data_IF_971213176130
#
_entry.id   IF_971213176130
#
_cell.length_a   1.000
_cell.length_b   1.000
_cell.length_c   1.000
_cell.angle_alpha   90.00
_cell.angle_beta   90.00
_cell.angle_gamma   90.00
#
_symmetry.space_group_name_H-M   'P 1'
#
loop_
_entity.id
_entity.type
_entity.pdbx_description
1 polymer ?
#
# COMPACT_ATOMS: atom_id res chain seq x y z
N UNK A 1 -3.64 -31.14 -36.60
CA UNK A 1 -2.08 -30.99 -36.14
C UNK A 1 -1.85 -29.49 -35.79
N UNK A 2 -1.95 -28.72 -34.82
CA UNK A 2 -1.12 -28.82 -33.43
C UNK A 2 -2.04 -28.63 -32.45
N UNK A 3 -1.24 -29.08 -31.04
CA UNK A 3 -2.38 -29.19 -30.00
C UNK A 3 -2.60 -28.05 -29.31
N UNK A 4 -3.95 -27.35 -29.00
CA UNK A 4 -4.31 -26.66 -28.05
C UNK A 4 -4.32 -26.87 -26.45
N UNK A 5 -2.70 -27.12 -26.15
CA UNK A 5 -2.56 -27.65 -24.48
C UNK A 5 -3.11 -26.50 -23.48
N UNK A 6 -4.03 -26.90 -22.91
CA UNK A 6 -4.20 -26.17 -21.61
C UNK A 6 -3.28 -26.29 -20.85
N UNK A 7 -2.22 -26.92 -20.42
CA UNK A 7 -0.83 -27.04 -20.08
C UNK A 7 -0.19 -25.60 -20.92
N UNK A 8 -0.22 -25.12 -22.32
CA UNK A 8 0.34 -23.70 -22.39
C UNK A 8 -0.22 -22.72 -22.15
N UNK A 9 -1.60 -22.58 -22.00
CA UNK A 9 -2.48 -21.88 -21.27
C UNK A 9 -2.52 -21.49 -19.99
N UNK A 10 -2.37 -22.68 -19.21
CA UNK A 10 -2.17 -22.50 -17.72
C UNK A 10 -0.73 -21.96 -17.51
N UNK A 11 0.31 -22.48 -18.11
CA UNK A 11 1.67 -21.60 -18.32
C UNK A 11 2.26 -20.24 -18.46
N UNK A 12 1.34 -20.02 -19.30
CA UNK A 12 1.02 -18.16 -19.88
C UNK A 12 0.48 -17.35 -18.69
N UNK A 13 -0.40 -17.78 -18.73
CA UNK A 13 -1.40 -17.55 -17.02
C UNK A 13 -0.70 -17.66 -15.99
N UNK A 14 -0.06 -18.89 -15.79
CA UNK A 14 0.79 -18.53 -14.50
C UNK A 14 2.06 -17.53 -14.41
N UNK A 15 2.65 -17.59 -15.39
CA UNK A 15 4.26 -16.80 -15.70
C UNK A 15 3.69 -15.43 -15.51
N UNK A 16 2.49 -14.73 -16.65
CA UNK A 16 1.79 -13.71 -15.79
C UNK A 16 1.65 -12.97 -14.39
N UNK A 17 0.78 -14.21 -13.89
CA UNK A 17 0.90 -13.74 -12.55
C UNK A 17 1.93 -13.80 -11.29
N UNK A 18 2.73 -14.82 -12.10
CA UNK A 18 4.51 -14.81 -11.18
C UNK A 18 5.28 -13.56 -11.71
N UNK A 19 5.02 -12.70 -12.52
CA UNK A 19 5.51 -11.62 -13.06
C UNK A 19 5.22 -10.44 -12.33
N UNK A 20 3.83 -10.64 -12.22
CA UNK A 20 2.72 -9.48 -10.91
C UNK A 20 3.05 -9.69 -9.58
N UNK A 21 3.30 -10.75 -9.28
CA UNK A 21 3.65 -11.07 -8.07
C UNK A 21 5.39 -10.50 -7.65
N UNK A 22 6.07 -10.85 -8.91
CA UNK A 22 7.77 -10.68 -8.38
C UNK A 22 7.71 -9.54 -8.42
N UNK A 23 7.15 -8.24 -9.31
CA UNK A 23 6.99 -6.67 -9.14
C UNK A 23 6.60 -6.76 -7.69
N UNK A 24 5.36 -6.90 -6.66
CA UNK A 24 5.15 -6.83 -5.58
C UNK A 24 5.99 -6.87 -4.59
N UNK A 25 6.55 -8.16 -4.70
CA UNK A 25 7.90 -8.74 -4.16
C UNK A 25 8.71 -7.83 -3.89
N UNK A 26 9.34 -7.54 -4.78
CA UNK A 26 10.20 -6.24 -4.61
C UNK A 26 10.05 -5.09 -4.31
N UNK A 27 8.94 -4.89 -4.34
CA UNK A 27 8.18 -3.09 -4.08
C UNK A 27 8.20 -3.51 -2.57
N UNK A 28 7.50 -4.24 -2.40
CA UNK A 28 7.45 -5.31 -0.39
C UNK A 28 8.92 -5.00 -0.11
N UNK A 29 10.01 -5.53 -0.51
CA UNK A 29 11.30 -6.07 0.30
C UNK A 29 11.84 -4.37 -0.07
N UNK A 30 12.01 -3.65 -0.87
CA UNK A 30 12.36 -2.41 -0.95
C UNK A 30 11.61 -1.81 0.55
N UNK A 31 10.58 -1.53 0.73
CA UNK A 31 9.70 -0.85 1.74
C UNK A 31 10.25 -1.58 3.14
N UNK A 32 10.36 -2.74 3.57
CA UNK A 32 10.94 -3.76 4.36
C UNK A 32 11.99 -2.87 4.89
N UNK A 33 13.10 -2.66 3.71
CA UNK A 33 14.56 -2.16 3.96
C UNK A 33 14.71 -0.36 3.98
N UNK A 34 13.93 0.10 3.75
CA UNK A 34 13.87 1.13 3.76
C UNK A 34 12.98 1.34 5.38
N UNK A 35 11.85 0.98 5.27
CA UNK A 35 11.25 1.31 6.72
C UNK A 35 12.30 0.84 7.98
N UNK A 36 13.10 0.03 8.10
CA UNK A 36 13.64 -0.70 8.65
C UNK A 36 15.36 0.13 8.81
N UNK A 37 15.62 0.99 7.93
CA UNK A 37 16.75 1.92 7.95
C UNK A 37 16.12 2.94 8.56
N UNK A 38 15.13 3.57 8.29
CA UNK A 38 14.86 5.01 8.70
C UNK A 38 14.59 4.98 10.61
N UNK A 39 13.46 3.97 10.72
CA UNK A 39 12.92 3.86 12.11
C UNK A 39 13.29 2.47 12.92
N UNK A 40 14.52 1.68 12.46
CA UNK A 40 14.76 0.61 13.14
C UNK A 40 14.33 -0.91 12.92
N UNK A 41 14.66 -1.73 13.26
CA UNK A 41 14.31 -3.14 12.90
C UNK A 41 12.88 -3.65 13.96
N UNK A 42 12.94 -2.44 14.82
CA UNK A 42 11.91 -3.39 15.63
C UNK A 42 10.28 -3.06 15.19
N UNK A 43 9.41 -3.91 14.72
CA UNK A 43 8.13 -3.38 13.70
C UNK A 43 7.06 -2.85 14.99
N UNK A 44 7.59 -3.47 16.65
CA UNK A 44 6.47 -2.70 17.28
C UNK A 44 6.52 -1.08 17.79
N UNK A 45 7.88 -0.82 17.39
CA UNK A 45 8.22 0.78 17.70
C UNK A 45 8.11 1.45 16.25
N UNK A 46 8.09 0.58 15.32
CA UNK A 46 8.37 1.14 14.23
C UNK A 46 6.87 1.06 13.13
N UNK A 47 6.07 1.91 13.11
CA UNK A 47 4.74 1.84 12.32
C UNK A 47 4.65 1.77 11.28
N UNK A 48 5.86 2.15 9.90
CA UNK A 48 6.13 2.03 9.08
C UNK A 48 6.85 0.83 8.86
N UNK A 49 7.45 0.03 9.61
CA UNK A 49 8.09 -1.41 9.37
C UNK A 49 6.45 -2.08 9.87
N UNK A 50 5.97 -1.86 10.79
CA UNK A 50 5.06 -2.98 11.03
C UNK A 50 3.86 -3.14 9.39
N UNK A 51 3.54 -2.08 9.45
CA UNK A 51 2.50 -2.23 7.91
C UNK A 51 3.17 -2.72 6.83
N UNK A 52 4.60 -2.61 7.26
CA UNK A 52 5.25 -3.15 5.46
C UNK A 52 5.67 -4.73 5.49
N UNK A 53 5.81 -5.16 6.95
CA UNK A 53 5.70 -6.55 7.39
C UNK A 53 4.13 -7.40 7.35
N UNK A 54 2.82 -6.41 7.22
CA UNK A 54 1.93 -6.85 7.21
C UNK A 54 1.18 -7.14 5.79
N UNK A 55 2.00 -6.00 4.50
CA UNK A 55 1.53 -5.95 3.64
C UNK A 55 2.58 -7.49 3.02
N UNK A 56 3.89 -7.76 3.81
CA UNK A 56 4.44 -8.82 3.01
C UNK A 56 3.68 -10.35 3.47
N UNK A 57 3.03 -10.48 4.65
CA UNK A 57 2.64 -11.65 5.03
C UNK A 57 1.12 -11.66 4.02
N UNK A 58 0.27 -10.59 4.07
CA UNK A 58 -0.57 -10.74 3.12
C UNK A 58 -0.64 -11.20 1.40
N UNK A 59 0.59 -11.14 1.06
CA UNK A 59 1.33 -11.26 0.10
C UNK A 59 1.95 -12.67 -0.23
N UNK A 60 1.76 -13.49 1.08
CA UNK A 60 2.70 -14.76 1.55
C UNK A 60 3.79 -14.51 1.37
N UNK A 61 4.48 -13.99 1.59
CA UNK A 61 6.18 -13.27 1.89
C UNK A 61 6.80 -14.20 2.92
N UNK A 62 7.53 -15.12 2.41
CA UNK A 62 8.00 -15.94 4.38
C UNK A 62 8.81 -15.18 4.99
N UNK A 63 8.66 -15.55 6.13
CA UNK A 63 9.04 -14.79 7.35
C UNK A 63 10.95 -15.09 7.40
N UNK A 64 11.33 -15.89 6.90
CA UNK A 64 13.26 -16.10 6.67
C UNK A 64 13.19 -14.63 5.62
N UNK A 65 12.36 -14.48 4.89
CA UNK A 65 12.49 -13.51 3.26
C UNK A 65 11.90 -12.24 4.21
N UNK A 66 11.15 -11.59 4.76
CA UNK A 66 11.06 -10.33 5.44
C UNK A 66 11.89 -10.19 6.37
N UNK A 67 12.49 -11.34 7.41
CA UNK A 67 13.62 -11.16 8.59
C UNK A 67 14.76 -10.55 7.76
N UNK A 68 15.36 -11.38 6.25
CA UNK A 68 16.35 -10.82 6.06
C UNK A 68 16.43 -9.47 4.97
N UNK A 69 15.13 -8.82 5.07
CA UNK A 69 15.02 -7.52 4.47
C UNK A 69 14.67 -6.77 5.37
N UNK A 70 14.39 -7.10 6.58
CA UNK A 70 14.67 -5.86 7.96
C UNK A 70 16.30 -5.67 8.52
N UNK A 71 16.59 -7.42 8.52
CA UNK A 71 18.22 -7.18 8.71
C UNK A 71 19.39 -6.31 8.28
N UNK A 72 19.04 -6.60 6.44
CA UNK A 72 19.61 -5.68 5.71
C UNK A 72 19.52 -4.23 5.87
N UNK A 73 17.93 -3.41 6.37
CA UNK A 73 17.97 -2.15 6.61
C UNK A 73 18.52 -1.81 7.83
N UNK A 74 18.62 -2.48 8.98
CA UNK A 74 19.11 -2.37 10.27
C UNK A 74 20.70 -2.32 9.93
N UNK A 75 21.59 -3.13 9.30
CA UNK A 75 23.03 -3.68 8.90
C UNK A 75 23.24 -2.51 8.22
N UNK A 76 22.52 -1.58 7.41
CA UNK A 76 23.38 -0.33 6.52
C UNK A 76 24.16 -0.81 5.62
N UNK A 77 23.88 -2.20 5.04
CA UNK A 77 25.14 -2.16 3.86
C UNK A 77 24.58 -2.14 2.51
N UNK A 78 23.64 -1.56 2.67
CA UNK A 78 22.83 -1.12 1.29
C UNK A 78 23.33 0.37 0.48
N UNK A 79 24.18 -0.06 -0.64
CA UNK A 79 24.66 1.40 -1.07
C UNK A 79 23.65 2.26 -2.23
N UNK A 80 22.38 1.49 -2.53
CA UNK A 80 21.25 2.36 -2.49
C UNK A 80 20.65 3.49 -1.59
N UNK A 81 20.85 4.45 -1.79
CA UNK A 81 20.07 5.93 -0.96
C UNK A 81 18.82 5.77 -1.47
N UNK A 82 17.66 4.56 -1.64
CA UNK A 82 16.26 4.48 -1.63
C UNK A 82 15.82 6.23 -0.62
N UNK A 83 14.97 6.81 -1.39
CA UNK A 83 14.40 7.94 -0.90
C UNK A 83 13.33 7.58 -1.20
N UNK A 84 12.05 8.14 0.00
CA UNK A 84 10.54 8.46 -0.70
C UNK A 84 10.58 9.82 -1.36
N UNK A 85 9.84 9.67 -2.15
CA UNK A 85 9.84 10.92 -3.09
C UNK A 85 8.15 10.80 -3.86
N UNK A 86 7.31 11.97 -3.67
CA UNK A 86 6.10 11.82 -3.43
C UNK A 86 5.85 13.47 -5.11
N UNK A 87 5.08 12.26 -6.14
CA UNK A 87 4.92 13.06 -7.43
C UNK A 87 3.67 13.40 -7.64
N UNK A 88 3.09 14.51 -7.80
CA UNK A 88 1.71 14.89 -8.15
C UNK A 88 1.90 15.35 -9.45
N UNK A 89 0.45 15.26 -9.97
CA UNK A 89 0.01 15.76 -11.35
C UNK A 89 -1.64 15.79 -11.49
N UNK A 90 -1.68 16.11 -12.54
CA UNK A 90 -3.43 15.71 -13.55
C UNK A 90 -3.57 14.77 -14.49
N UNK A 91 -4.32 13.64 -14.15
CA UNK A 91 -4.77 13.04 -15.29
C UNK A 91 -5.99 13.86 -16.67
N UNK A 92 -5.94 12.93 -17.49
CA UNK A 92 -7.35 12.91 -18.49
C UNK A 92 -8.51 13.51 -17.66
N UNK A 93 -9.18 14.56 -17.97
CA UNK A 93 -10.55 14.74 -17.39
C UNK A 93 -10.01 16.01 -15.86
N UNK A 94 -8.84 16.32 -15.60
CA UNK A 94 -8.36 17.50 -14.37
C UNK A 94 -8.33 16.46 -13.16
N UNK A 95 -8.86 14.85 -13.50
CA UNK A 95 -8.32 13.89 -11.97
C UNK A 95 -6.80 13.62 -11.36
N UNK A 96 -7.33 14.47 -10.56
CA UNK A 96 -5.61 14.49 -9.43
C UNK A 96 -5.57 13.12 -9.53
N UNK A 97 -4.05 13.46 -9.27
CA UNK A 97 -2.84 12.48 -9.23
C UNK A 97 -1.73 12.26 -8.32
N UNK A 98 -1.70 11.32 -7.40
CA UNK A 98 -0.50 11.59 -6.25
C UNK A 98 0.35 10.14 -6.66
N UNK A 99 1.22 10.31 -6.79
CA UNK A 99 2.07 8.89 -6.60
C UNK A 99 3.48 8.84 -5.89
N UNK A 100 3.05 8.07 -4.85
CA UNK A 100 4.26 7.88 -4.10
C UNK A 100 4.94 6.76 -5.02
N UNK A 101 6.51 7.16 -4.60
CA UNK A 101 7.84 6.69 -5.10
C UNK A 101 8.79 6.38 -3.85
N UNK A 102 9.29 5.13 -4.49
CA UNK A 102 10.76 5.13 -3.42
C UNK A 102 12.40 4.63 -4.35
N UNK A 103 13.31 5.51 -4.28
CA UNK A 103 13.72 4.81 -5.22
C UNK A 103 15.58 5.70 -5.05
N UNK A 104 16.17 4.88 -5.73
CA UNK A 104 17.43 5.69 -5.60
C UNK A 104 18.12 6.49 -6.32
N UNK A 105 17.36 7.06 -7.77
CA UNK A 105 17.76 8.12 -8.22
C UNK A 105 16.05 8.71 -8.94
N UNK A 106 16.19 9.75 -8.49
CA UNK A 106 14.73 11.16 -8.34
C UNK A 106 14.78 11.16 -10.16
N UNK A 107 16.06 11.42 -10.82
CA UNK A 107 15.89 12.12 -11.95
C UNK A 107 15.19 11.11 -12.96
N UNK A 108 15.99 9.68 -12.83
CA UNK A 108 15.24 8.67 -13.86
C UNK A 108 13.96 8.36 -13.16
N UNK A 109 13.69 8.55 -12.29
CA UNK A 109 11.76 8.07 -12.29
C UNK A 109 11.08 9.15 -12.25
N UNK A 110 11.63 10.76 -12.06
CA UNK A 110 10.72 11.71 -12.62
C UNK A 110 10.52 11.64 -14.41
N UNK A 111 11.83 11.18 -15.00
CA UNK A 111 11.79 10.95 -16.19
C UNK A 111 10.65 10.01 -16.25
N UNK A 112 10.70 9.19 -15.83
CA UNK A 112 9.61 7.55 -16.56
C UNK A 112 7.62 8.20 -15.80
N UNK A 113 7.71 9.05 -14.92
CA UNK A 113 6.54 9.65 -14.73
C UNK A 113 5.89 10.65 -14.65
N UNK A 114 7.10 11.52 -15.49
CA UNK A 114 6.61 12.18 -16.31
C UNK A 114 6.16 11.80 -17.98
N UNK A 115 6.57 10.65 -18.26
CA UNK A 115 6.50 9.98 -19.62
C UNK A 115 5.51 9.22 -19.63
N UNK A 116 5.02 8.92 -18.70
CA UNK A 116 3.67 8.13 -18.39
C UNK A 116 2.12 8.98 -18.05
N UNK A 117 2.37 10.21 -17.32
CA UNK A 117 1.71 11.48 -17.41
C UNK A 117 1.47 12.24 -19.35
N UNK A 118 2.50 12.15 -19.93
CA UNK A 118 2.17 12.91 -21.02
C UNK A 118 1.68 11.54 -22.00
N UNK A 119 1.69 10.29 -21.98
CA UNK A 119 1.54 9.18 -23.12
C UNK A 119 -0.27 9.13 -23.18
N UNK A 120 -0.89 9.66 -21.45
CA UNK A 120 -2.14 9.30 -21.03
C UNK A 120 -2.60 10.51 -21.14
N UNK A 121 -1.99 11.43 -21.89
CA UNK A 121 -2.74 13.16 -21.41
C UNK A 121 -2.89 13.64 -20.45
N UNK A 122 -2.62 13.61 -19.27
CA UNK A 122 -1.88 14.75 -18.34
C UNK A 122 -0.78 14.95 -18.09
N UNK A 123 -0.75 15.90 -17.19
CA UNK A 123 0.69 16.42 -16.87
C UNK A 123 1.18 16.14 -15.46
N UNK A 124 2.31 16.22 -15.58
CA UNK A 124 3.15 16.16 -13.58
C UNK A 124 2.99 17.94 -13.15
N UNK A 125 2.76 18.09 -11.94
CA UNK A 125 2.52 19.22 -11.42
C UNK A 125 3.93 19.83 -10.87
N UNK A 126 3.73 20.66 -9.83
CA UNK A 126 4.99 20.73 -8.59
C UNK A 126 4.06 19.96 -7.27
N UNK A 127 5.33 20.06 -5.90
CA UNK A 127 4.82 19.58 -4.97
C UNK A 127 3.96 20.55 -4.16
N UNK A 128 2.64 20.21 -3.87
CA UNK A 128 1.37 20.66 -3.18
C UNK A 128 0.41 20.57 -4.38
N UNK A 129 0.67 20.59 -5.55
CA UNK A 129 -0.49 20.66 -6.98
C UNK A 129 -1.87 20.11 -6.15
N UNK A 130 -1.65 18.70 -5.21
CA UNK A 130 -2.62 18.33 -5.47
C UNK A 130 -2.93 17.74 -3.90
N UNK A 131 -1.95 17.89 -3.27
CA UNK A 131 -1.15 17.25 -2.06
C UNK A 131 -2.62 17.48 -1.05
N UNK A 132 -3.49 18.88 -1.03
CA UNK A 132 -4.30 19.41 0.06
C UNK A 132 -5.58 18.65 -0.24
N UNK A 133 -6.00 18.05 -1.62
CA UNK A 133 -6.78 17.33 -1.89
C UNK A 133 -6.89 15.81 -1.55
N UNK A 134 -5.66 15.21 -0.56
CA UNK A 134 -5.94 13.82 -0.19
C UNK A 134 -5.13 13.95 1.45
N UNK A 135 -5.70 13.09 1.90
CA UNK A 135 -5.20 12.78 3.65
C UNK A 135 -4.66 11.38 3.92
N UNK A 136 -3.60 11.38 4.08
CA UNK A 136 -3.04 9.78 4.34
C UNK A 136 -3.88 9.21 5.74
N UNK A 137 -4.92 7.98 5.25
CA UNK A 137 -4.92 7.32 6.16
C UNK A 137 -5.21 5.72 6.15
N UNK A 138 -5.35 5.01 7.24
CA UNK A 138 -5.70 3.67 7.18
C UNK A 138 -6.92 3.09 7.16
N UNK A 139 -6.97 2.24 6.53
CA UNK A 139 -8.12 1.74 5.48
C UNK A 139 -8.42 0.09 6.26
N UNK A 140 -9.67 -0.29 6.85
CA UNK A 140 -9.82 -1.59 7.35
C UNK A 140 -11.07 -2.17 6.62
N UNK A 141 -11.11 -2.93 5.66
CA UNK A 141 -12.16 -3.00 4.69
C UNK A 141 -12.40 -4.33 5.25
N UNK A 142 -14.18 -4.38 5.24
CA UNK A 142 -14.74 -5.40 5.24
C UNK A 142 -15.58 -5.95 4.18
N UNK A 143 -15.85 -7.55 3.53
CA UNK A 143 -16.37 -7.32 2.79
C UNK A 143 -18.11 -7.61 2.58
N UNK A 144 -18.69 -7.97 4.06
CA UNK A 144 -19.50 -7.91 4.53
C UNK A 144 -19.25 -7.85 6.33
N UNK A 145 -20.58 -7.20 6.86
CA UNK A 145 -20.73 -7.85 8.56
C UNK A 145 -22.04 -7.06 8.56
N UNK A 146 -22.02 -6.87 10.16
CA UNK A 146 -23.03 -6.57 11.09
C UNK A 146 -23.05 -4.95 10.93
N UNK A 147 -23.30 -4.11 10.95
CA UNK A 147 -22.68 -2.50 10.29
C UNK A 147 -22.63 -2.00 12.00
N UNK A 148 -23.70 -1.86 12.39
CA UNK A 148 -23.44 -1.02 14.21
C UNK A 148 -22.62 -2.40 15.05
N UNK A 149 -22.50 -3.71 14.60
CA UNK A 149 -21.28 -4.07 15.92
C UNK A 149 -19.86 -3.63 15.33
N UNK A 150 -19.90 -3.30 14.11
CA UNK A 150 -18.30 -3.29 13.23
C UNK A 150 -17.88 -1.39 13.87
N UNK A 151 -19.13 -0.98 13.71
CA UNK A 151 -18.90 0.34 13.77
C UNK A 151 -18.76 1.25 15.48
N UNK A 152 -19.41 -0.20 16.17
CA UNK A 152 -19.17 0.63 17.89
C UNK A 152 -18.02 0.03 18.11
N UNK A 153 -17.47 -1.09 17.55
CA UNK A 153 -15.88 -1.86 18.28
C UNK A 153 -14.99 -0.81 17.16
N UNK A 154 -15.77 -0.15 15.92
CA UNK A 154 -14.18 0.68 15.38
C UNK A 154 -14.23 1.97 16.05
N UNK A 155 -15.10 2.28 16.68
CA UNK A 155 -14.82 3.83 17.15
C UNK A 155 -14.56 3.67 18.53
N UNK A 156 -14.65 2.63 19.34
CA UNK A 156 -14.14 2.47 20.40
C UNK A 156 -12.75 2.26 20.59
N UNK A 157 -12.04 1.83 19.17
CA UNK A 157 -10.64 1.73 18.93
C UNK A 157 -9.74 2.41 18.48
N UNK A 158 -10.67 3.35 18.40
CA UNK A 158 -10.43 4.97 17.27
C UNK A 158 -10.25 5.23 16.48
N UNK A 159 -11.50 4.97 15.29
CA UNK A 159 -11.12 4.75 14.29
C UNK A 159 -11.75 6.06 13.96
N UNK A 160 -11.36 6.92 13.05
CA UNK A 160 -11.48 8.45 12.68
C UNK A 160 -12.98 8.20 11.81
N UNK A 161 -13.78 7.29 10.88
CA UNK A 161 -14.54 7.08 10.32
C UNK A 161 -14.87 5.91 9.74
N UNK A 162 -16.42 5.72 10.01
CA UNK A 162 -16.80 4.27 9.31
C UNK A 162 -17.63 4.07 7.61
N UNK A 163 -17.64 3.93 6.86
CA UNK A 163 -18.35 3.82 5.41
C UNK A 163 -18.92 2.47 5.20
N UNK A 164 -20.34 2.67 4.97
CA UNK A 164 -21.42 1.25 4.56
C UNK A 164 -21.51 1.98 3.50
N UNK A 165 -20.86 0.24 2.38
CA UNK A 165 -21.63 0.75 0.83
C UNK A 165 -22.79 -0.17 0.48
N UNK A 166 -23.55 0.40 -0.85
CA UNK A 166 -24.46 -0.13 -1.08
C UNK A 166 -24.94 -1.73 -0.85
N UNK A 167 -23.73 -2.16 -1.25
CA UNK A 167 -23.09 -4.02 -1.56
C UNK A 167 -22.81 -4.87 -0.48
N UNK A 168 -23.20 -4.09 0.82
CA UNK A 168 -22.79 -4.49 2.69
C UNK A 168 -21.18 -4.59 2.71
N UNK A 169 -20.69 -3.81 1.73
CA UNK A 169 -18.91 -3.85 2.19
C UNK A 169 -19.05 -2.26 3.31
N UNK A 170 -17.84 -2.59 4.16
CA UNK A 170 -17.52 -1.59 4.98
C UNK A 170 -16.20 -0.92 5.43
N UNK A 171 -15.77 0.15 5.17
CA UNK A 171 -14.61 0.62 5.24
C UNK A 171 -14.33 1.38 6.64
N UNK A 172 -13.39 1.10 7.51
CA UNK A 172 -13.16 1.82 8.48
C UNK A 172 -11.87 2.50 8.46
N UNK A 173 -11.88 4.17 8.56
CA UNK A 173 -11.00 4.50 8.23
C UNK A 173 -10.54 4.98 9.84
N UNK A 174 -8.89 5.21 9.44
CA UNK A 174 -8.14 5.54 10.67
C UNK A 174 -7.03 6.53 10.31
N UNK A 175 -6.86 7.07 11.27
CA UNK A 175 -5.22 7.93 11.58
C UNK A 175 -4.25 6.88 11.00
N UNK A 176 -3.11 6.87 9.83
CA UNK A 176 -2.58 6.03 9.62
C UNK A 176 -1.88 5.53 10.40
N UNK A 177 -0.81 6.10 11.40
CA UNK A 177 -0.39 5.67 12.90
C UNK A 177 -1.01 4.86 13.56
N UNK A 178 -2.11 4.95 13.62
CA UNK A 178 -3.10 3.72 14.40
C UNK A 178 -3.54 3.11 14.05
N UNK A 179 -3.81 2.98 12.79
CA UNK A 179 -4.42 1.59 11.97
C UNK A 179 -4.08 0.47 12.54
N UNK A 180 -3.18 -0.11 12.69
CA UNK A 180 -2.64 -1.15 13.34
C UNK A 180 -2.82 -1.89 14.75
N UNK A 181 -3.03 -0.52 15.44
CA UNK A 181 -3.88 -0.61 17.03
C UNK A 181 -5.58 -0.99 16.81
N UNK A 182 -6.16 0.10 15.88
CA UNK A 182 -7.59 -0.75 15.54
C UNK A 182 -7.84 -1.60 15.12
N UNK A 183 -6.96 -2.26 14.39
CA UNK A 183 -6.75 -3.38 13.49
C UNK A 183 -6.90 -4.51 14.46
N UNK A 184 -5.67 -4.67 15.33
CA UNK A 184 -5.59 -5.17 16.29
C UNK A 184 -6.70 -5.90 17.27
N UNK A 185 -7.72 -4.88 17.73
CA UNK A 185 -8.71 -3.99 18.68
C UNK A 185 -9.99 -5.09 17.98
N UNK A 186 -10.23 -4.61 16.51
CA UNK A 186 -11.04 -5.69 15.94
C UNK A 186 -11.19 -7.02 15.71
N UNK A 187 -9.80 -7.46 15.17
CA UNK A 187 -9.24 -8.65 15.50
C UNK A 187 -9.67 -9.02 16.79
N UNK A 188 -9.27 -8.63 17.87
CA UNK A 188 -9.39 -9.05 19.31
C UNK A 188 -10.99 -9.28 19.82
N UNK A 189 -12.24 -8.17 18.79
CA UNK A 189 -13.38 -8.50 18.90
C UNK A 189 -13.53 -9.54 18.12
N UNK A 190 -13.02 -10.50 17.40
CA UNK A 190 -13.48 -11.26 16.63
C UNK A 190 -13.81 -10.99 14.80
N UNK A 191 -13.66 -9.19 14.72
CA UNK A 191 -14.00 -8.72 13.66
C UNK A 191 -12.72 -8.78 12.62
N UNK A 192 -12.31 -9.77 11.71
CA UNK A 192 -11.45 -9.88 10.82
C UNK A 192 -11.42 -9.13 9.42
N UNK A 193 -11.52 -7.80 9.35
CA UNK A 193 -11.21 -7.05 8.31
C UNK A 193 -9.56 -7.38 7.02
N UNK A 194 -10.31 -7.38 6.26
CA UNK A 194 -8.62 -6.89 5.08
C UNK A 194 -8.18 -5.38 5.22
N UNK A 195 -6.89 -5.57 5.86
CA UNK A 195 -6.51 -4.32 5.64
C UNK A 195 -6.10 -4.12 3.81
N UNK A 196 -5.56 -2.61 3.87
CA UNK A 196 -5.30 -1.87 3.01
C UNK A 196 -4.10 -0.95 3.24
N UNK A 197 -3.11 -0.88 2.72
CA UNK A 197 -1.70 -0.38 2.93
C UNK A 197 -2.19 1.51 3.21
N UNK A 198 -1.34 1.85 3.43
CA UNK A 198 -1.77 3.74 3.41
C UNK A 198 -1.92 4.05 2.26
N UNK A 199 -3.36 4.73 2.21
CA UNK A 199 -3.91 4.96 1.26
C UNK A 199 -4.03 7.01 1.43
N UNK A 200 -4.05 7.33 -0.03
CA UNK A 200 -4.48 8.64 -0.07
C UNK A 200 -5.54 9.26 -0.57
N UNK A 201 -6.67 9.03 0.75
CA UNK A 201 -7.85 8.93 0.61
C UNK A 201 -8.19 10.51 -0.34
N UNK A 202 -9.17 11.06 -1.33
CA UNK A 202 -9.39 12.20 -1.58
C UNK A 202 -10.06 12.54 -0.92
N UNK A 203 -10.18 13.68 -0.11
CA UNK A 203 -10.93 14.43 0.68
C UNK A 203 -12.24 15.26 -0.07
N UNK A 204 -12.67 14.62 -1.51
CA UNK A 204 -14.04 14.98 -2.13
C UNK A 204 -14.86 14.32 -1.88
N UNK A 205 -15.80 14.57 -0.97
CA UNK A 205 -17.05 14.07 -0.64
C UNK A 205 -17.80 14.32 -2.19
N UNK A 206 -18.16 13.55 -3.13
CA UNK A 206 -18.99 13.62 -4.15
C UNK A 206 -20.68 13.69 -3.29
#
# INVERSE_FOLDING_TARGET
MAGHSKWANTRHRKAAQDAKRGKIFTKIIRELVTAAKLGGGDPDANPRLRAAVDKALSNNMTRDTLNRAIARGVGGDDDANMETIIYEGYGPGGTAIMIECLSDNRNRTVAEVRHAFSKCGGNLGTDGSVAYLFSKKGVISFEKGDEDTIMEAALEAGAEDVVTYDDGAIDVYTAWEEMGKVRDALEAAGLKGRQRGSFHDPVYQS
#
